data_IF_331314359813
#
_entry.id   IF_331314359813
#
_cell.length_a   1.000
_cell.length_b   1.000
_cell.length_c   1.000
_cell.angle_alpha   90.00
_cell.angle_beta   90.00
_cell.angle_gamma   90.00
#
_symmetry.space_group_name_H-M   'P 1'
#
loop_
_entity.id
_entity.type
_entity.pdbx_description
1 polymer ?
#
# COMPACT_ATOMS: atom_id res chain seq x y z
N UNK A 1 -7.22 -2.83 -17.24
CA UNK A 1 -5.62 -3.27 -17.36
C UNK A 1 -4.95 -3.65 -18.89
N UNK A 2 -5.58 -4.84 -19.71
CA UNK A 2 -5.29 -4.77 -20.82
C UNK A 2 -4.81 -3.92 -21.69
N UNK A 3 -5.71 -2.81 -22.19
CA UNK A 3 -5.30 -1.90 -22.70
C UNK A 3 -4.17 -1.10 -22.68
N UNK A 4 -3.93 -0.89 -20.87
CA UNK A 4 -2.83 -0.05 -20.55
C UNK A 4 -2.21 -0.62 -20.67
N UNK A 5 -1.64 -1.92 -20.78
CA UNK A 5 -0.10 -2.73 -21.05
C UNK A 5 0.19 -2.93 -21.99
N UNK A 6 -1.53 -3.16 -22.94
CA UNK A 6 -0.69 -3.02 -24.37
C UNK A 6 0.08 -1.56 -24.65
N UNK A 7 -0.41 -0.39 -24.16
CA UNK A 7 -0.34 0.64 -24.43
C UNK A 7 1.41 0.68 -24.18
N UNK A 8 1.74 0.04 -22.86
CA UNK A 8 2.58 0.63 -21.81
C UNK A 8 2.79 -0.22 -20.93
N UNK A 9 3.31 -0.99 -20.48
CA UNK A 9 3.47 -2.03 -19.23
C UNK A 9 3.72 -0.97 -18.02
N UNK A 10 4.60 -0.31 -18.06
CA UNK A 10 5.00 0.53 -16.93
C UNK A 10 4.24 1.35 -16.34
N UNK A 11 2.95 1.77 -17.18
CA UNK A 11 2.16 2.55 -16.79
C UNK A 11 1.21 1.68 -16.28
N UNK A 12 0.67 0.68 -16.60
CA UNK A 12 -0.60 -0.38 -16.91
C UNK A 12 -0.20 -0.90 -14.87
N UNK A 13 1.58 -1.03 -14.46
CA UNK A 13 1.40 -1.62 -13.60
C UNK A 13 1.84 -0.34 -12.20
N UNK A 14 2.18 0.37 -12.59
CA UNK A 14 1.82 1.85 -11.98
C UNK A 14 0.39 2.31 -11.49
N UNK A 15 -1.00 1.72 -12.27
CA UNK A 15 -2.23 1.87 -12.45
C UNK A 15 -2.68 1.07 -12.01
N UNK A 16 -1.77 -0.47 -11.65
CA UNK A 16 -2.26 -1.55 -11.09
C UNK A 16 -2.19 -1.36 -9.77
N UNK A 17 -1.16 -0.74 -9.20
CA UNK A 17 -0.43 -1.08 -7.99
C UNK A 17 -1.15 0.36 -7.07
N UNK A 18 -1.76 1.16 -7.51
CA UNK A 18 -2.62 2.76 -7.34
C UNK A 18 -3.90 2.11 -6.78
N UNK A 19 -4.72 1.40 -8.16
CA UNK A 19 -6.16 0.99 -8.07
C UNK A 19 -6.50 -0.07 -7.44
N UNK A 20 -5.53 -1.28 -7.90
CA UNK A 20 -6.23 -2.49 -7.10
C UNK A 20 -4.70 -2.68 -5.87
N UNK A 21 -3.77 -2.45 -5.37
CA UNK A 21 -3.29 -3.03 -4.43
C UNK A 21 -3.58 -1.91 -2.96
N UNK A 22 -3.60 -0.67 -3.95
CA UNK A 22 -3.80 0.72 -2.49
C UNK A 22 -5.47 0.80 -2.31
N UNK A 23 -6.35 1.28 -3.38
CA UNK A 23 -7.51 1.67 -3.28
C UNK A 23 -8.19 0.18 -2.83
N UNK A 24 -8.32 -0.38 -3.67
CA UNK A 24 -9.60 -1.52 -3.60
C UNK A 24 -9.08 -2.37 -1.94
N UNK A 25 -7.73 -2.31 -1.57
CA UNK A 25 -7.61 -2.84 -0.29
C UNK A 25 -8.25 -1.89 0.92
N UNK A 26 -8.05 -0.52 0.86
CA UNK A 26 -8.77 0.50 1.58
C UNK A 26 -9.93 0.72 1.62
N UNK A 27 -11.03 0.42 0.32
CA UNK A 27 -11.93 0.08 0.41
C UNK A 27 -12.51 -0.83 1.04
N UNK A 28 -11.82 -2.18 1.55
CA UNK A 28 -12.61 -3.65 1.74
C UNK A 28 -12.11 -3.36 2.83
N UNK A 29 -11.01 -2.94 3.61
CA UNK A 29 -10.06 -3.16 4.84
C UNK A 29 -10.65 -2.39 5.67
N UNK A 30 -10.67 -0.57 5.17
CA UNK A 30 -10.60 0.00 5.91
C UNK A 30 -11.81 0.81 6.91
N UNK A 31 -11.44 1.46 7.82
CA UNK A 31 -12.64 2.07 8.61
C UNK A 31 -13.30 2.88 7.63
N UNK A 32 -14.51 3.71 8.15
CA UNK A 32 -15.30 4.79 7.39
C UNK A 32 -14.86 6.04 7.52
N UNK A 33 -13.70 6.22 8.52
CA UNK A 33 -13.10 7.35 8.85
C UNK A 33 -11.64 7.29 7.95
N UNK A 34 -11.34 6.36 7.73
CA UNK A 34 -9.71 6.00 6.78
C UNK A 34 -10.37 6.19 5.49
N UNK A 35 -11.59 5.63 4.85
CA UNK A 35 -12.16 5.77 3.98
C UNK A 35 -12.57 7.42 3.48
N UNK A 36 -13.38 8.21 4.18
CA UNK A 36 -13.58 9.39 3.96
C UNK A 36 -12.19 10.66 3.96
N UNK A 37 -11.08 9.71 4.78
CA UNK A 37 -10.30 10.56 4.79
C UNK A 37 -9.08 10.71 3.22
N UNK A 38 -8.86 9.56 2.84
CA UNK A 38 -8.39 8.82 1.82
C UNK A 38 -8.63 8.45 0.64
N UNK A 39 -10.18 8.05 0.15
CA UNK A 39 -10.36 8.01 -0.69
C UNK A 39 -10.66 8.93 -1.86
N UNK A 40 -10.60 10.16 -1.35
CA UNK A 40 -11.06 11.03 -2.48
C UNK A 40 -9.91 11.48 -2.82
N UNK A 41 -9.05 11.67 -2.59
CA UNK A 41 -8.05 11.81 -2.78
C UNK A 41 -7.12 11.12 -3.87
N UNK A 42 -7.00 9.61 -3.13
CA UNK A 42 -6.83 8.53 -4.65
C UNK A 42 -7.81 8.84 -5.91
N UNK A 43 -8.89 8.82 -5.25
CA UNK A 43 -9.76 8.59 -6.74
C UNK A 43 -9.97 9.57 -7.76
N UNK A 44 -9.85 10.99 -7.35
CA UNK A 44 -9.56 11.94 -7.93
C UNK A 44 -7.83 11.92 -8.84
N UNK A 45 -6.88 11.38 -8.14
CA UNK A 45 -5.74 10.88 -9.07
C UNK A 45 -4.60 12.05 -8.26
N UNK A 46 -5.40 12.91 -7.65
CA UNK A 46 -4.49 14.14 -6.38
C UNK A 46 -3.18 13.27 -5.26
N UNK A 47 -3.47 12.00 -5.47
CA UNK A 47 -2.61 11.22 -4.51
C UNK A 47 -2.36 10.07 -5.16
N UNK A 48 -1.52 9.32 -5.50
CA UNK A 48 -0.64 8.27 -5.75
C UNK A 48 -0.63 6.83 -4.52
N UNK A 49 -1.01 6.35 -4.70
CA UNK A 49 -0.98 4.98 -3.67
C UNK A 49 -0.38 3.65 -4.08
N UNK A 50 0.55 3.37 -2.95
CA UNK A 50 1.22 2.06 -3.47
C UNK A 50 1.21 1.57 -1.94
N UNK A 51 1.14 -0.04 -2.00
CA UNK A 51 1.71 -1.64 -1.32
C UNK A 51 2.57 -1.24 -0.76
N UNK A 52 3.16 -1.51 0.87
CA UNK A 52 4.16 -2.21 1.14
C UNK A 52 4.79 -3.43 1.82
N UNK A 53 4.97 -4.26 1.39
CA UNK A 53 4.70 -5.64 1.72
C UNK A 53 6.20 -6.37 1.53
N UNK A 54 6.59 -6.80 0.40
CA UNK A 54 8.07 -7.04 0.28
C UNK A 54 9.03 -6.24 0.99
N UNK A 55 10.21 -7.50 1.32
CA UNK A 55 11.23 -7.10 2.16
C UNK A 55 12.65 -7.92 1.58
N UNK A 56 13.78 -7.17 1.67
CA UNK A 56 14.98 -7.76 1.29
C UNK A 56 14.96 -9.41 1.82
N UNK A 57 14.63 -9.86 2.55
CA UNK A 57 14.41 -10.98 2.87
C UNK A 57 13.12 -11.96 2.72
N UNK A 58 12.03 -11.00 2.79
CA UNK A 58 10.43 -11.87 2.43
C UNK A 58 9.75 -11.40 1.10
N UNK A 59 10.07 -12.14 -0.13
CA UNK A 59 9.66 -11.67 -1.20
C UNK A 59 8.16 -12.96 -1.48
N UNK A 60 8.60 -13.84 -1.69
CA UNK A 60 7.43 -14.68 -2.21
C UNK A 60 6.92 -15.70 -0.94
N UNK A 61 7.57 -15.69 0.15
CA UNK A 61 7.38 -15.68 1.65
C UNK A 61 7.13 -14.54 2.69
N UNK A 62 6.33 -13.60 2.42
CA UNK A 62 5.87 -12.54 2.46
C UNK A 62 5.40 -12.33 4.54
N UNK A 63 5.24 -13.68 4.64
CA UNK A 63 4.70 -14.05 6.21
C UNK A 63 5.90 -13.75 7.07
N UNK A 64 7.12 -14.51 6.74
CA UNK A 64 8.32 -14.47 7.09
C UNK A 64 9.02 -12.90 7.24
N UNK A 65 8.19 -11.85 7.20
CA UNK A 65 8.39 -10.41 6.99
C UNK A 65 9.16 -9.83 8.36
N UNK A 66 10.31 -9.22 8.68
CA UNK A 66 10.71 -8.41 9.84
C UNK A 66 10.52 -7.28 10.24
N UNK A 67 9.97 -6.49 9.47
CA UNK A 67 8.85 -5.29 9.81
C UNK A 67 8.16 -5.47 10.99
N UNK A 68 8.58 -4.65 12.07
CA UNK A 68 7.62 -4.58 13.47
C UNK A 68 6.99 -3.52 13.34
N UNK A 69 6.20 -3.53 14.24
CA UNK A 69 5.00 -2.46 14.58
C UNK A 69 4.60 -2.53 16.14
N UNK A 70 5.37 -1.68 16.35
CA UNK A 70 4.62 -1.70 18.37
C UNK A 70 3.96 -0.40 18.62
N UNK A 71 2.94 -0.66 19.52
CA UNK A 71 2.27 -0.09 19.51
C UNK A 71 2.69 1.20 20.80
N UNK A 72 2.34 2.27 20.62
CA UNK A 72 2.74 3.47 21.45
C UNK A 72 1.29 4.42 22.06
N UNK A 73 1.31 5.03 22.59
CA UNK A 73 0.10 5.78 23.05
C UNK A 73 0.22 6.80 21.75
N UNK A 74 -1.18 6.66 21.52
CA UNK A 74 -1.91 7.50 20.11
C UNK A 74 -0.92 6.95 18.34
N UNK A 75 -0.55 6.04 18.65
CA UNK A 75 -0.32 5.23 17.34
C UNK A 75 0.70 3.95 17.30
N UNK A 76 1.48 4.06 16.40
CA UNK A 76 2.30 2.94 15.80
C UNK A 76 4.19 3.26 15.88
N UNK A 77 4.74 3.00 16.27
CA UNK A 77 6.35 2.76 15.96
C UNK A 77 6.71 1.31 15.09
N UNK A 78 6.98 2.04 13.63
CA UNK A 78 7.41 1.09 12.61
C UNK A 78 9.09 1.02 12.73
N UNK A 79 9.79 -0.46 12.42
CA UNK A 79 10.56 -0.58 12.52
C UNK A 79 11.50 -1.62 11.30
N UNK A 80 11.84 -1.39 10.41
CA UNK A 80 12.31 -2.30 9.41
C UNK A 80 12.54 -2.22 8.12
N UNK A 81 12.69 -2.53 6.99
CA UNK A 81 13.22 -2.21 5.65
C UNK A 81 12.27 -2.70 4.54
N UNK A 82 11.37 -2.04 3.76
CA UNK A 82 10.63 -2.35 2.49
C UNK A 82 11.37 -2.67 1.69
N UNK A 83 10.85 -3.00 0.32
CA UNK A 83 11.87 -3.61 -1.09
C UNK A 83 11.26 -3.88 -1.77
N UNK A 84 10.94 -3.22 -3.23
CA UNK A 84 10.14 -3.32 -4.12
C UNK A 84 8.93 -2.71 -4.60
N UNK A 85 8.97 -1.74 -3.84
CA UNK A 85 7.81 -0.89 -3.52
C UNK A 85 6.99 -0.02 -4.66
N UNK A 86 6.56 -0.73 -5.89
CA UNK A 86 5.81 -0.02 -7.01
C UNK A 86 5.34 1.55 -6.82
N UNK A 87 5.70 2.42 -7.22
CA UNK A 87 5.28 4.02 -7.08
C UNK A 87 5.57 4.54 -5.89
N UNK A 88 6.76 4.21 -5.10
CA UNK A 88 7.25 4.75 -3.59
C UNK A 88 7.68 6.09 -4.21
N UNK A 89 8.64 6.43 -5.22
CA UNK A 89 8.95 7.98 -5.20
C UNK A 89 7.83 8.84 -5.76
N UNK A 90 6.78 8.52 -5.78
CA UNK A 90 5.56 9.57 -6.12
C UNK A 90 4.35 9.68 -4.67
N UNK A 91 5.09 8.66 -3.92
CA UNK A 91 3.96 8.84 -2.53
C UNK A 91 3.39 9.73 -1.90
N UNK A 92 1.93 10.06 -1.77
CA UNK A 92 1.58 11.14 -0.61
C UNK A 92 0.51 10.69 0.26
N UNK A 93 0.50 8.85 -0.19
CA UNK A 93 -0.53 8.26 1.42
C UNK A 93 0.19 6.79 1.08
N UNK A 94 0.99 6.88 2.33
CA UNK A 94 1.45 4.77 3.01
C UNK A 94 -0.03 4.73 3.74
N UNK A 95 -0.09 3.36 3.66
CA UNK A 95 -1.27 2.62 4.20
C UNK A 95 -0.18 1.43 5.84
N UNK A 96 -0.03 2.64 6.32
CA UNK A 96 0.63 2.43 8.05
C UNK A 96 -0.48 0.82 8.28
N UNK A 97 -1.97 1.87 8.38
CA UNK A 97 -3.02 1.15 9.55
C UNK A 97 -3.67 -0.48 9.03
N UNK A 98 -3.59 -0.85 7.33
CA UNK A 98 -4.17 -2.18 6.75
C UNK A 98 -3.54 -2.95 7.24
N UNK A 99 -2.09 -2.61 7.57
CA UNK A 99 -1.11 -4.42 7.92
C UNK A 99 -1.47 -4.72 9.30
N UNK A 100 -2.11 -4.18 10.39
CA UNK A 100 -2.74 -5.00 11.44
C UNK A 100 -3.75 -5.36 10.97
N UNK A 101 -4.83 -4.96 9.87
CA UNK A 101 -5.68 -6.01 10.12
C UNK A 101 -5.92 -7.31 9.41
N UNK A 102 -4.86 -7.25 8.07
CA UNK A 102 -4.56 -7.89 7.67
C UNK A 102 -3.72 -9.45 8.08
N UNK A 103 -3.32 -9.22 9.27
CA UNK A 103 -2.91 -10.57 10.12
C UNK A 103 -1.16 -10.44 9.81
N UNK A 104 -0.53 -9.12 8.64
CA UNK A 104 0.74 -9.12 8.49
C UNK A 104 1.56 -8.74 8.97
N UNK A 105 1.09 -8.22 10.34
CA UNK A 105 2.39 -7.95 11.79
C UNK A 105 1.61 -8.04 12.88
#
# INVERSE_FOLDING_TARGET
>A
MEELSRASGSIALSYAAHSQLCVNQLSLNGSPEQKERFLPGLLSGDKIGALAMSEHSAGSDVVSMKTTAKEVDGGYVLNGTKMWITNVSCLNCFQKDMLKRLNLI
#
